data_IF_007352997308
#
_entry.id   IF_007352997308
#
_cell.length_a   1.000
_cell.length_b   1.000
_cell.length_c   1.000
_cell.angle_alpha   90.00
_cell.angle_beta   90.00
_cell.angle_gamma   90.00
#
_symmetry.space_group_name_H-M   'P 1'
#
loop_
_entity.id
_entity.type
_entity.pdbx_description
1 polymer ?
#
# COMPACT_ATOMS: atom_id res chain seq x y z
N UNK A 1 60.60 -24.49 -73.11
CA UNK A 1 61.40 -23.20 -72.45
C UNK A 1 59.55 -23.25 -71.16
N UNK A 2 59.55 -23.76 -70.08
CA UNK A 2 58.40 -23.90 -69.28
C UNK A 2 58.18 -22.34 -69.20
N UNK A 3 56.79 -21.99 -68.99
CA UNK A 3 56.53 -20.80 -68.79
C UNK A 3 55.42 -21.12 -67.38
N UNK A 4 56.28 -19.83 -66.59
CA UNK A 4 55.97 -20.48 -65.34
C UNK A 4 54.47 -19.71 -65.02
N UNK A 5 53.81 -20.09 -63.79
CA UNK A 5 52.67 -19.86 -63.63
C UNK A 5 52.21 -18.94 -62.63
N UNK A 6 52.01 -18.02 -62.59
CA UNK A 6 51.64 -16.46 -61.17
C UNK A 6 50.63 -17.49 -60.79
N UNK A 7 51.30 -16.89 -58.62
CA UNK A 7 51.01 -17.83 -58.07
C UNK A 7 49.51 -16.41 -57.32
N UNK A 8 48.58 -17.79 -57.43
CA UNK A 8 47.04 -17.05 -56.73
C UNK A 8 46.79 -16.57 -55.35
N UNK A 9 46.90 -15.18 -54.87
CA UNK A 9 47.25 -14.76 -53.55
C UNK A 9 45.18 -15.29 -52.87
N UNK A 10 44.58 -16.56 -52.23
CA UNK A 10 43.91 -16.97 -52.17
C UNK A 10 43.37 -15.85 -50.88
N UNK A 11 42.56 -14.31 -51.04
CA UNK A 11 41.92 -13.77 -49.62
C UNK A 11 41.17 -14.52 -49.02
N UNK A 12 42.04 -14.71 -48.30
CA UNK A 12 40.74 -15.40 -46.98
C UNK A 12 40.04 -14.02 -46.44
N UNK A 13 38.76 -13.93 -47.12
CA UNK A 13 37.42 -13.21 -46.19
C UNK A 13 37.56 -13.51 -44.85
N UNK A 14 37.45 -12.68 -43.77
CA UNK A 14 37.41 -13.02 -42.25
C UNK A 14 35.70 -13.75 -42.45
N UNK A 15 35.23 -14.47 -42.49
CA UNK A 15 33.70 -14.90 -41.86
C UNK A 15 33.72 -14.15 -40.88
N UNK A 16 32.96 -13.33 -40.61
CA UNK A 16 32.19 -12.14 -39.70
C UNK A 16 31.35 -13.32 -39.04
N UNK A 17 31.82 -13.77 -37.75
CA UNK A 17 30.85 -14.65 -37.01
C UNK A 17 29.61 -14.01 -36.64
N UNK A 18 28.49 -14.47 -37.32
CA UNK A 18 27.22 -13.88 -36.62
C UNK A 18 26.56 -15.10 -35.35
N UNK A 19 27.58 -15.84 -34.74
CA UNK A 19 26.81 -16.82 -33.68
C UNK A 19 26.92 -16.02 -32.38
N UNK A 20 26.70 -15.10 -32.35
CA UNK A 20 25.95 -14.12 -31.00
C UNK A 20 25.19 -13.29 -31.29
N UNK A 21 24.87 -12.90 -32.19
CA UNK A 21 23.64 -11.54 -32.75
C UNK A 21 22.73 -12.16 -31.90
N UNK A 22 22.00 -13.60 -32.26
CA UNK A 22 20.80 -14.03 -31.72
C UNK A 22 20.66 -14.06 -30.21
N UNK A 23 22.13 -13.91 -29.94
CA UNK A 23 22.09 -14.21 -28.03
C UNK A 23 21.87 -12.60 -27.90
N UNK A 24 22.68 -11.86 -28.29
CA UNK A 24 22.22 -9.95 -27.87
C UNK A 24 21.24 -9.84 -28.17
N UNK A 25 20.65 -10.27 -28.97
CA UNK A 25 18.92 -9.65 -29.66
C UNK A 25 17.97 -10.47 -28.13
N UNK A 26 18.54 -11.48 -28.04
CA UNK A 26 17.51 -12.16 -26.75
C UNK A 26 17.96 -11.04 -25.57
N UNK A 27 19.19 -10.87 -25.29
CA UNK A 27 19.42 -10.00 -24.13
C UNK A 27 18.92 -8.83 -24.14
N UNK A 28 18.85 -7.94 -24.75
CA UNK A 28 18.20 -7.10 -25.20
C UNK A 28 16.90 -6.84 -24.43
N UNK A 29 15.90 -7.58 -25.76
CA UNK A 29 14.60 -8.27 -25.56
C UNK A 29 14.08 -8.33 -24.05
N UNK A 30 14.95 -9.67 -23.22
CA UNK A 30 14.40 -10.31 -21.75
C UNK A 30 14.93 -9.30 -20.94
N UNK A 31 15.77 -8.16 -21.02
CA UNK A 31 16.04 -6.95 -19.86
C UNK A 31 14.59 -5.83 -20.40
N UNK A 32 14.09 -5.43 -21.64
CA UNK A 32 12.46 -5.07 -21.70
C UNK A 32 11.91 -5.51 -21.07
N UNK A 33 11.55 -6.78 -21.68
CA UNK A 33 10.61 -7.62 -20.66
C UNK A 33 9.95 -7.73 -19.65
N UNK A 34 11.70 -7.98 -18.95
CA UNK A 34 11.73 -8.16 -17.32
C UNK A 34 11.15 -6.54 -16.65
N UNK A 35 11.44 -5.68 -17.54
CA UNK A 35 11.07 -3.96 -16.89
C UNK A 35 9.68 -3.82 -17.10
N UNK A 36 8.90 -4.26 -18.49
CA UNK A 36 7.64 -4.77 -18.71
C UNK A 36 6.91 -5.24 -17.24
N UNK A 37 7.45 -6.28 -17.31
CA UNK A 37 6.75 -7.96 -15.83
C UNK A 37 6.97 -6.98 -14.65
N UNK A 38 8.46 -6.08 -14.15
CA UNK A 38 8.34 -5.72 -12.70
C UNK A 38 7.69 -4.24 -13.00
N UNK A 39 7.15 -3.62 -13.44
CA UNK A 39 6.23 -2.33 -13.67
C UNK A 39 5.34 -3.37 -13.45
N UNK A 40 4.35 -4.18 -14.07
CA UNK A 40 3.44 -5.14 -14.08
C UNK A 40 2.72 -5.37 -12.35
N UNK A 41 4.04 -6.08 -12.13
CA UNK A 41 4.19 -6.49 -10.62
C UNK A 41 3.70 -5.55 -9.78
N UNK A 42 4.66 -4.55 -9.70
CA UNK A 42 4.42 -3.27 -8.65
C UNK A 42 2.45 -2.91 -8.96
N UNK A 43 2.34 -2.48 -10.25
CA UNK A 43 0.69 -2.21 -9.96
C UNK A 43 -0.16 -3.03 -9.59
N UNK A 44 0.00 -4.66 -9.71
CA UNK A 44 -0.79 -5.61 -9.18
C UNK A 44 -0.52 -5.43 -7.92
N UNK A 45 0.74 -5.58 -7.28
CA UNK A 45 0.60 -5.17 -5.76
C UNK A 45 0.39 -4.13 -4.91
N UNK A 46 0.25 -2.74 -5.83
CA UNK A 46 -0.21 -1.52 -4.97
C UNK A 46 -1.44 -1.71 -4.94
N UNK A 47 -2.29 -2.76 -6.17
CA UNK A 47 -3.98 -2.42 -5.67
C UNK A 47 -4.04 -3.68 -4.58
N UNK A 48 -4.03 -5.06 -4.80
CA UNK A 48 -3.74 -5.76 -3.21
C UNK A 48 -3.66 -5.30 -2.47
N UNK A 49 -2.43 -4.21 -2.26
CA UNK A 49 -2.69 -3.70 -1.13
C UNK A 49 -3.28 -2.64 -0.79
N UNK A 50 -4.06 -2.04 -1.40
CA UNK A 50 -4.94 -1.33 -0.92
C UNK A 50 -6.50 -1.89 -1.17
N UNK A 51 -6.60 -2.51 -1.56
CA UNK A 51 -8.01 -3.99 -1.03
C UNK A 51 -7.96 -4.46 0.37
N UNK A 52 -6.70 -4.81 0.28
CA UNK A 52 -5.95 -5.39 1.83
C UNK A 52 -6.32 -4.31 2.97
N UNK A 53 -6.06 -2.91 2.78
CA UNK A 53 -6.27 -2.29 4.01
C UNK A 53 -7.25 -1.64 4.00
N UNK A 54 -8.09 -1.13 2.91
CA UNK A 54 -9.57 -1.44 2.60
C UNK A 54 -10.49 -2.05 3.59
N UNK A 55 -9.98 -3.41 3.67
CA UNK A 55 -10.80 -5.04 4.18
C UNK A 55 -10.39 -4.61 5.64
N UNK A 56 -9.43 -4.38 6.30
CA UNK A 56 -8.37 -3.92 7.66
C UNK A 56 -9.18 -2.76 8.02
N UNK A 57 -9.50 -1.45 7.10
CA UNK A 57 -10.27 -0.64 7.46
C UNK A 57 -11.56 -1.02 8.05
N UNK A 58 -12.56 -1.68 7.46
CA UNK A 58 -13.92 -2.51 7.35
C UNK A 58 -13.67 -2.88 8.80
N UNK A 59 -12.58 -4.16 8.73
CA UNK A 59 -12.88 -4.88 10.07
C UNK A 59 -12.90 -4.33 11.42
N UNK A 60 -11.84 -3.15 11.28
CA UNK A 60 -11.81 -1.85 12.93
C UNK A 60 -13.09 -1.65 12.88
N UNK A 61 -13.74 -1.37 11.98
CA UNK A 61 -14.97 -0.08 12.26
C UNK A 61 -15.86 -1.39 13.02
N UNK A 62 -16.13 -2.22 12.47
CA UNK A 62 -17.20 -3.23 12.53
C UNK A 62 -17.08 -3.93 14.05
N UNK A 63 -15.27 -3.91 14.20
CA UNK A 63 -15.43 -4.53 15.43
C UNK A 63 -15.54 -3.68 16.41
N UNK A 64 -15.19 -2.06 16.72
CA UNK A 64 -15.32 -0.94 17.44
C UNK A 64 -17.24 -0.56 16.98
N UNK A 65 -17.86 -0.65 16.24
CA UNK A 65 -19.46 -0.43 15.77
C UNK A 65 -20.24 -1.74 16.81
N UNK A 66 -19.66 -2.69 17.37
CA UNK A 66 -20.14 -4.11 17.73
C UNK A 66 -20.90 -3.93 19.47
N UNK A 67 -21.81 -4.36 19.06
CA UNK A 67 -23.21 -3.51 19.94
C UNK A 67 -23.31 -5.51 21.09
N UNK A 68 -22.98 -5.03 21.77
CA UNK A 68 -23.29 -6.40 23.35
C UNK A 68 -24.64 -6.19 23.26
N UNK A 69 -25.95 -6.33 22.75
CA UNK A 69 -27.83 -6.20 23.15
C UNK A 69 -27.97 -6.90 24.71
N UNK A 70 -27.25 -7.70 25.37
CA UNK A 70 -27.22 -8.70 26.48
C UNK A 70 -27.25 -7.43 27.73
N UNK A 71 -26.02 -6.69 27.29
CA UNK A 71 -25.25 -5.84 28.54
C UNK A 71 -25.52 -4.44 27.96
N UNK A 72 -26.27 -4.30 27.15
CA UNK A 72 -26.27 -2.92 26.69
C UNK A 72 -25.17 -2.11 25.91
N UNK A 73 -23.79 -2.39 25.45
CA UNK A 73 -22.58 -1.64 26.20
C UNK A 73 -21.80 -2.09 24.57
N UNK A 74 -20.82 -1.36 24.67
CA UNK A 74 -20.06 -1.49 23.45
C UNK A 74 -18.56 -2.31 23.87
N UNK A 75 -18.49 -3.62 24.01
CA UNK A 75 -17.66 -3.70 24.98
C UNK A 75 -15.86 -3.71 23.83
N UNK A 76 -16.05 -3.17 22.88
CA UNK A 76 -14.92 -3.30 21.47
C UNK A 76 -14.58 -1.98 21.27
N UNK A 77 -15.65 -0.74 21.52
CA UNK A 77 -15.13 0.62 20.87
C UNK A 77 -14.13 1.25 21.77
N UNK A 78 -13.00 0.77 21.80
CA UNK A 78 -11.84 1.46 22.00
C UNK A 78 -10.52 1.50 21.35
N UNK A 79 -9.21 1.91 21.37
CA UNK A 79 -8.25 2.43 20.36
C UNK A 79 -7.24 0.69 20.49
N UNK A 80 -7.25 -0.32 21.42
CA UNK A 80 -6.66 -0.96 21.53
C UNK A 80 -7.62 -2.04 20.69
N UNK A 81 -8.47 -2.70 20.76
CA UNK A 81 -9.14 -3.66 20.10
C UNK A 81 -9.48 -3.02 18.94
N UNK A 82 -10.33 -1.79 18.58
CA UNK A 82 -10.07 -1.78 17.10
C UNK A 82 -8.94 -1.87 16.14
N UNK A 83 -7.63 -1.44 16.81
CA UNK A 83 -6.11 -1.36 16.35
C UNK A 83 -5.67 -3.07 16.17
N UNK A 84 -6.50 -3.85 17.13
CA UNK A 84 -5.80 -5.31 16.64
C UNK A 84 -6.74 -6.26 16.30
N UNK A 85 -7.71 -5.72 15.61
CA UNK A 85 -8.97 -6.20 14.52
C UNK A 85 -8.49 -5.98 13.32
N UNK A 86 -7.32 -4.37 13.16
CA UNK A 86 -7.36 -3.61 12.02
C UNK A 86 -5.82 -4.90 11.94
N UNK A 87 -5.32 -4.93 12.73
CA UNK A 87 -3.19 -5.22 12.70
C UNK A 87 -3.96 -6.80 12.61
N UNK A 88 -4.85 -8.05 12.71
CA UNK A 88 -5.21 -9.48 12.49
C UNK A 88 -5.42 -8.94 10.53
N UNK A 89 -6.34 -8.00 10.21
CA UNK A 89 -6.33 -8.16 8.91
C UNK A 89 -4.81 -7.63 7.78
N UNK A 90 -3.69 -6.90 8.26
CA UNK A 90 -2.99 -6.45 8.24
C UNK A 90 -2.01 -7.65 7.32
N UNK A 91 -2.09 -8.35 8.42
CA UNK A 91 -0.95 -9.72 9.26
C UNK A 91 -1.27 -10.92 8.03
N UNK A 92 -2.64 -10.93 7.40
CA UNK A 92 -3.06 -11.73 6.45
C UNK A 92 -2.25 -11.75 4.68
N UNK A 93 -1.97 -10.53 4.73
CA UNK A 93 -0.59 -9.92 3.73
C UNK A 93 0.59 -9.79 4.03
N UNK A 94 0.92 -10.26 5.35
CA UNK A 94 2.15 -9.97 5.69
C UNK A 94 2.43 -8.67 5.34
N UNK A 95 1.42 -7.66 5.85
CA UNK A 95 2.38 -6.13 6.17
C UNK A 95 2.64 -6.12 7.68
N UNK A 96 3.62 -5.17 8.33
CA UNK A 96 3.43 -5.05 9.53
C UNK A 96 2.45 -4.07 10.84
N UNK A 97 2.36 -4.82 11.35
CA UNK A 97 1.34 -3.84 12.07
C UNK A 97 1.07 -1.99 12.35
N UNK A 98 -0.07 -1.93 12.28
CA UNK A 98 -0.14 -0.54 12.04
C UNK A 98 0.81 0.24 13.15
N UNK A 99 0.86 1.84 13.13
CA UNK A 99 1.24 2.53 13.84
C UNK A 99 -0.23 3.14 14.47
N UNK A 100 -0.55 3.29 15.51
CA UNK A 100 -1.48 4.17 16.25
C UNK A 100 -1.34 5.15 16.68
N UNK A 101 -1.99 6.58 16.11
CA UNK A 101 -1.50 8.15 15.90
C UNK A 101 -2.31 8.65 16.79
N UNK A 102 -3.39 7.92 17.34
CA UNK A 102 -3.82 8.61 18.52
C UNK A 102 -3.20 8.39 19.95
N UNK A 103 -3.12 9.60 20.80
CA UNK A 103 -4.15 10.48 20.96
C UNK A 103 -3.91 11.91 20.35
N UNK A 104 -2.59 12.03 19.61
CA UNK A 104 -2.00 12.87 19.17
C UNK A 104 -3.10 13.63 17.72
N UNK A 105 -3.07 12.85 16.82
CA UNK A 105 -3.53 13.10 15.82
C UNK A 105 -4.94 11.85 15.17
N UNK A 106 -6.07 11.89 16.43
CA UNK A 106 -6.90 10.88 16.03
C UNK A 106 -7.39 11.00 14.59
N UNK A 107 -7.72 12.33 14.29
CA UNK A 107 -8.47 12.77 13.21
C UNK A 107 -7.78 13.26 12.20
N UNK A 108 -7.12 12.57 11.08
CA UNK A 108 -6.15 13.16 10.06
C UNK A 108 -6.81 14.43 9.42
N UNK A 109 -6.22 15.72 8.96
CA UNK A 109 -6.71 16.63 8.53
C UNK A 109 -6.55 16.35 7.06
N UNK A 110 -7.87 16.41 6.59
CA UNK A 110 -8.23 16.83 5.16
C UNK A 110 -7.55 17.61 4.41
N UNK A 111 -7.21 17.98 2.93
CA UNK A 111 -6.96 18.68 2.66
C UNK A 111 -7.86 20.14 1.74
N UNK A 112 -8.98 18.91 1.55
CA UNK A 112 -10.43 19.95 1.55
C UNK A 112 -11.08 20.75 2.61
N UNK A 113 -10.91 20.48 3.64
CA UNK A 113 -10.93 20.76 4.95
C UNK A 113 -12.70 20.89 5.25
N UNK A 114 -13.11 19.03 4.55
CA UNK A 114 -14.17 18.39 5.43
C UNK A 114 -14.33 17.96 6.33
N UNK A 115 -15.60 18.30 7.28
CA UNK A 115 -15.74 17.92 8.41
C UNK A 115 -15.96 16.32 8.76
N UNK A 116 -15.89 15.44 7.80
CA UNK A 116 -16.16 13.69 7.80
C UNK A 116 -14.95 12.90 7.90
N UNK A 117 -13.20 13.83 7.97
CA UNK A 117 -12.10 13.10 7.95
C UNK A 117 -12.23 12.22 7.03
N UNK A 118 -12.78 12.53 6.01
CA UNK A 118 -12.36 11.23 4.45
C UNK A 118 -11.68 11.75 3.61
N UNK A 119 -10.91 10.85 2.49
CA UNK A 119 -9.45 11.79 1.80
C UNK A 119 -10.27 13.08 0.64
N UNK A 120 -9.86 13.78 0.35
CA UNK A 120 -7.88 13.85 0.42
C UNK A 120 -7.83 13.89 2.25
N UNK A 121 -6.52 13.43 1.98
CA UNK A 121 -5.97 13.78 2.99
C UNK A 121 -4.33 14.36 3.25
N UNK A 122 -4.09 15.41 3.64
CA UNK A 122 -3.08 16.31 4.13
C UNK A 122 -1.56 15.34 3.84
N UNK A 123 -0.50 15.17 2.67
CA UNK A 123 0.97 14.48 2.72
C UNK A 123 1.43 14.37 4.29
N UNK A 124 1.48 15.38 5.42
CA UNK A 124 1.54 14.72 6.62
C UNK A 124 0.86 13.87 7.80
N UNK A 125 -0.39 13.53 6.70
CA UNK A 125 -0.67 12.59 7.70
C UNK A 125 -0.48 10.91 7.07
N UNK A 126 0.48 11.03 6.17
CA UNK A 126 0.90 9.98 5.85
C UNK A 126 2.42 9.13 6.40
N UNK A 127 2.83 7.78 6.66
CA UNK A 127 4.19 7.81 6.64
C UNK A 127 5.10 8.22 6.09
N UNK A 128 6.11 8.33 7.08
CA UNK A 128 6.90 9.16 6.06
C UNK A 128 8.53 7.69 5.58
N UNK A 129 8.41 6.63 6.14
CA UNK A 129 8.57 5.81 6.14
C UNK A 129 7.83 4.58 5.05
N UNK A 130 8.59 4.31 4.18
CA UNK A 130 7.85 3.73 2.84
C UNK A 130 7.12 1.80 3.65
N UNK A 131 6.34 0.77 2.95
CA UNK A 131 5.49 0.17 3.64
C UNK A 131 5.04 0.07 5.31
N UNK A 132 4.58 1.12 5.89
CA UNK A 132 4.42 1.12 7.31
C UNK A 132 2.72 1.70 6.69
N UNK A 133 1.80 1.04 7.68
CA UNK A 133 0.47 1.52 7.79
C UNK A 133 0.41 1.62 9.17
N UNK A 134 -0.19 3.29 9.04
CA UNK A 134 -0.57 4.10 10.36
C UNK A 134 -1.95 4.31 10.01
N UNK A 135 -2.60 4.25 11.56
CA UNK A 135 -3.86 4.02 11.96
C UNK A 135 -4.47 5.33 12.42
N UNK A 136 -5.39 5.42 12.45
CA UNK A 136 -6.38 6.88 12.64
C UNK A 136 -7.37 6.18 13.32
N UNK A 137 -7.92 6.72 14.52
CA UNK A 137 -9.32 6.34 14.87
C UNK A 137 -9.79 7.20 15.59
N UNK A 138 -10.88 7.80 14.55
CA UNK A 138 -11.67 9.34 14.49
C UNK A 138 -13.00 8.98 15.17
N UNK A 139 -13.05 9.33 16.35
CA UNK A 139 -14.71 9.13 17.12
C UNK A 139 -15.82 10.30 17.12
N UNK A 140 -16.96 10.04 16.52
CA UNK A 140 -17.54 11.48 16.14
C UNK A 140 -17.13 12.44 15.08
N UNK A 141 -16.46 12.67 14.55
CA UNK A 141 -15.60 13.71 13.77
C UNK A 141 -14.98 14.34 15.02
N UNK A 142 -14.69 14.07 15.96
CA UNK A 142 -13.67 15.15 17.40
C UNK A 142 -12.53 14.56 17.27
N UNK A 143 -11.55 15.77 16.62
CA UNK A 143 -9.99 15.21 16.85
C UNK A 143 -9.47 15.09 18.70
N UNK A 144 -8.71 14.36 18.57
CA UNK A 144 -8.34 14.37 20.38
C UNK A 144 -8.75 13.20 20.80
N UNK A 145 -10.20 12.84 20.37
CA UNK A 145 -10.35 12.02 21.27
C UNK A 145 -10.42 10.60 20.68
N UNK A 146 -9.50 9.79 22.20
CA UNK A 146 -9.24 8.41 22.11
C UNK A 146 -9.81 7.64 23.52
N UNK A 147 -9.56 6.77 23.33
CA UNK A 147 -10.56 5.69 24.12
C UNK A 147 -9.57 4.12 25.01
N UNK A 148 -8.89 3.97 26.16
CA UNK A 148 -7.97 3.31 26.57
C UNK A 148 -9.23 2.27 27.27
N UNK A 149 -9.75 2.34 27.44
CA UNK A 149 -11.27 1.43 27.89
C UNK A 149 -12.47 1.89 27.05
N UNK A 150 -13.32 0.76 26.75
CA UNK A 150 -14.73 0.87 26.54
C UNK A 150 -15.53 2.16 26.52
N UNK A 151 -15.84 2.92 24.99
CA UNK A 151 -16.23 4.13 25.27
C UNK A 151 -17.69 4.10 25.25
N UNK A 152 -18.50 4.84 26.68
CA UNK A 152 -20.07 5.24 26.72
C UNK A 152 -20.29 6.09 25.73
N UNK A 153 -21.78 6.17 25.96
CA UNK A 153 -22.67 7.72 25.37
C UNK A 153 -22.11 7.59 23.42
N UNK A 154 -21.55 6.59 22.68
CA UNK A 154 -21.11 6.71 21.98
C UNK A 154 -21.85 5.93 20.83
N UNK A 155 -23.22 5.57 21.15
CA UNK A 155 -24.34 4.96 21.07
C UNK A 155 -25.49 6.31 19.54
N UNK A 156 -25.27 5.56 18.49
CA UNK A 156 -25.76 6.38 17.09
C UNK A 156 -24.59 7.51 16.89
N UNK A 157 -23.79 7.34 17.36
CA UNK A 157 -22.51 7.78 16.98
C UNK A 157 -21.83 7.38 15.87
N UNK A 158 -20.99 8.35 15.07
CA UNK A 158 -19.99 7.54 14.05
C UNK A 158 -18.70 7.14 14.77
N UNK A 159 -18.16 6.19 13.98
CA UNK A 159 -16.68 6.09 14.10
C UNK A 159 -15.80 6.07 12.26
N UNK A 160 -14.84 6.53 12.47
CA UNK A 160 -13.99 6.40 11.14
C UNK A 160 -12.76 5.79 11.40
N UNK A 161 -12.34 4.75 10.97
CA UNK A 161 -11.20 4.03 10.94
C UNK A 161 -11.03 4.41 9.26
N UNK A 162 -9.65 4.90 9.66
CA UNK A 162 -8.72 5.64 8.67
C UNK A 162 -7.37 4.73 8.33
N UNK A 163 -6.63 4.11 7.90
CA UNK A 163 -5.63 3.79 7.25
C UNK A 163 -4.79 4.18 6.55
N UNK A 164 -3.69 5.14 6.76
CA UNK A 164 -2.93 5.52 5.59
C UNK A 164 -1.11 4.53 5.13
N UNK A 165 -0.71 4.47 4.09
CA UNK A 165 -0.23 3.70 3.35
C UNK A 165 0.97 4.53 2.94
N UNK A 166 1.83 4.56 3.26
CA UNK A 166 3.29 4.89 1.83
C UNK A 166 3.44 3.55 1.43
N UNK A 167 2.94 3.31 -0.02
CA UNK A 167 3.49 2.51 -0.73
C UNK A 167 5.23 2.50 -1.91
N UNK A 168 5.76 1.95 -1.18
CA UNK A 168 6.95 1.42 -1.87
C UNK A 168 7.15 0.24 -3.08
N UNK A 169 7.26 0.56 -4.11
CA UNK A 169 7.76 0.14 -5.35
C UNK A 169 8.81 -0.96 -4.43
N UNK A 170 8.41 -1.95 -5.56
CA UNK A 170 9.62 -3.36 -5.12
C UNK A 170 10.60 -3.09 -6.44
N UNK A 171 10.37 -2.28 -7.47
CA UNK A 171 11.17 -2.65 -8.48
C UNK A 171 12.03 -1.02 -8.37
N UNK A 172 14.00 -1.36 -8.53
CA UNK A 172 14.68 -0.22 -7.86
C UNK A 172 14.39 0.74 -9.26
N UNK A 173 13.65 0.78 -10.48
CA UNK A 173 13.55 1.66 -11.47
C UNK A 173 12.28 2.60 -11.02
N UNK A 174 11.30 1.75 -10.83
CA UNK A 174 10.04 2.42 -10.42
C UNK A 174 10.45 3.04 -9.41
N UNK A 175 10.74 2.78 -8.24
CA UNK A 175 11.15 3.40 -7.09
C UNK A 175 12.29 4.74 -7.42
N UNK A 176 12.54 4.69 -8.36
CA UNK A 176 13.73 5.80 -8.45
C UNK A 176 13.23 6.61 -9.48
N UNK A 177 12.43 6.27 -10.48
CA UNK A 177 11.72 6.85 -11.11
C UNK A 177 10.46 7.72 -10.68
N UNK A 178 9.70 7.10 -10.26
CA UNK A 178 8.12 7.70 -9.91
C UNK A 178 8.12 7.66 -8.13
N UNK A 179 9.11 7.32 -6.96
CA UNK A 179 8.97 7.60 -5.79
C UNK A 179 8.26 6.56 -5.16
N UNK A 180 7.72 6.98 -4.32
CA UNK A 180 6.11 6.60 -3.34
C UNK A 180 5.44 6.65 -3.81
N UNK A 181 4.20 6.02 -3.37
CA UNK A 181 2.68 6.30 -3.66
C UNK A 181 1.60 6.47 -2.52
N UNK A 182 0.79 7.37 -2.29
CA UNK A 182 0.19 7.25 -1.35
C UNK A 182 -0.78 6.61 -1.20
N UNK A 183 -1.30 5.72 0.04
CA UNK A 183 -2.93 5.31 -0.47
C UNK A 183 -3.47 5.58 1.37
N UNK A 184 -4.65 6.15 0.38
CA UNK A 184 -5.38 6.10 1.80
C UNK A 184 -6.44 5.42 1.57
N UNK A 185 -7.35 5.03 2.52
CA UNK A 185 -8.23 4.07 2.86
C UNK A 185 -9.16 4.79 4.46
N UNK A 186 -10.37 4.65 4.11
CA UNK A 186 -11.71 5.12 5.61
C UNK A 186 -12.29 4.40 5.21
N UNK A 187 -12.76 3.65 6.58
CA UNK A 187 -14.10 2.98 6.93
C UNK A 187 -14.98 3.60 7.93
N UNK A 188 -15.93 4.27 7.78
CA UNK A 188 -16.72 5.38 8.12
C UNK A 188 -18.43 4.24 8.85
N UNK A 189 -18.90 3.57 10.08
CA UNK A 189 -19.66 3.13 10.74
C UNK A 189 -20.44 3.80 11.79
N UNK A 190 -21.95 3.48 11.49
CA UNK A 190 -22.53 4.54 12.73
C UNK A 190 -22.45 3.53 13.96
N UNK A 191 -22.40 3.81 14.94
CA UNK A 191 -22.19 2.90 16.36
C UNK A 191 -23.69 2.14 16.81
N UNK A 192 -24.30 1.00 17.08
CA UNK A 192 -25.88 0.44 16.78
C UNK A 192 -25.41 0.68 18.41
N UNK A 193 -26.91 0.92 18.77
CA UNK A 193 -27.41 1.13 20.34
C UNK A 193 -27.75 2.69 20.40
N UNK A 194 -27.67 2.75 21.59
CA UNK A 194 -28.14 4.27 22.74
C UNK A 194 -27.99 4.05 23.72
#
# INVERSE_FOLDING_TARGET
>A
MPVASPPYLTVKRPLLRQGGQSLVEFAVSSVVLLLLVGGLVDIGRSIYVSEALSNAAREGARHGAWYDAANLSHPYLYDASIKAAVDTELASISLPASVLKNPGTTCPAATDGNALHNPPFASSAYPATANQPWLYICYNNTPGLDYTSPATNLGQLDINVIVLYTYGPLTPLVKSQFGVFQVAVNQHMTVQGS
#
